data_IF_488843658902
#
_entry.id   IF_488843658902
#
_cell.length_a   1.000
_cell.length_b   1.000
_cell.length_c   1.000
_cell.angle_alpha   90.00
_cell.angle_beta   90.00
_cell.angle_gamma   90.00
#
_symmetry.space_group_name_H-M   'P 1'
#
loop_
_entity.id
_entity.type
_entity.pdbx_description
1 polymer ?
#
# COMPACT_ATOMS: atom_id res chain seq x y z
N UNK A 1 -11.65 -9.54 34.90
CA UNK A 1 -11.28 -8.31 35.14
C UNK A 1 -10.63 -7.38 33.72
N UNK A 2 -12.01 -7.26 33.00
CA UNK A 2 -11.25 -5.90 31.62
C UNK A 2 -11.86 -4.67 32.03
N UNK A 3 -10.55 -3.95 33.12
CA UNK A 3 -10.38 -2.86 33.62
C UNK A 3 -9.50 -2.30 33.18
N UNK A 4 -10.04 -2.07 31.77
CA UNK A 4 -9.23 -0.67 31.30
C UNK A 4 -10.21 -0.30 29.99
N UNK A 5 -11.01 1.13 30.63
CA UNK A 5 -11.91 1.87 29.41
C UNK A 5 -11.18 1.20 28.36
N UNK A 6 -11.87 0.74 27.13
CA UNK A 6 -11.87 0.92 26.17
C UNK A 6 -11.88 2.52 25.06
N UNK A 7 -10.54 3.09 25.39
CA UNK A 7 -10.89 4.60 24.85
C UNK A 7 -10.68 4.28 23.37
N UNK A 8 -11.74 4.05 22.44
CA UNK A 8 -12.00 4.25 21.22
C UNK A 8 -10.82 5.68 20.81
N UNK A 9 -10.03 5.16 19.89
CA UNK A 9 -8.95 6.23 19.17
C UNK A 9 -9.65 6.90 18.12
N UNK A 10 -11.15 6.54 17.50
CA UNK A 10 -12.39 7.10 16.97
C UNK A 10 -11.75 8.60 17.30
N UNK A 11 -11.69 9.44 16.31
CA UNK A 11 -12.24 11.43 16.53
C UNK A 11 -13.51 11.13 15.52
N UNK A 12 -14.24 11.11 16.67
CA UNK A 12 -15.52 11.57 16.77
C UNK A 12 -15.99 12.74 17.03
N UNK A 13 -16.93 13.40 16.46
CA UNK A 13 -17.42 14.83 16.23
C UNK A 13 -17.32 15.35 17.75
N UNK A 14 -17.65 14.49 18.67
CA UNK A 14 -18.22 14.81 20.07
C UNK A 14 -16.63 15.29 20.66
N UNK A 15 -15.93 13.98 20.74
CA UNK A 15 -14.99 14.20 21.30
C UNK A 15 -13.56 15.41 20.49
N UNK A 16 -14.56 15.53 19.18
CA UNK A 16 -13.07 16.85 18.52
C UNK A 16 -13.81 17.77 19.00
N UNK A 17 -14.88 17.69 19.45
CA UNK A 17 -15.98 19.15 19.99
C UNK A 17 -16.17 20.41 18.62
N UNK A 18 -16.36 19.22 17.58
CA UNK A 18 -16.63 19.99 16.23
C UNK A 18 -17.66 19.50 15.95
N UNK A 19 -18.66 20.43 14.82
CA UNK A 19 -19.27 20.28 14.02
C UNK A 19 -19.37 20.70 12.58
N UNK A 20 -19.82 19.69 12.06
CA UNK A 20 -19.77 19.89 10.07
C UNK A 20 -20.55 20.80 10.00
N UNK A 21 -19.89 21.79 8.76
CA UNK A 21 -20.37 23.05 8.38
C UNK A 21 -21.54 22.09 6.99
N UNK A 22 -23.08 22.92 7.30
CA UNK A 22 -23.58 22.25 6.29
C UNK A 22 -23.37 22.78 4.64
N UNK A 23 -22.96 23.64 4.20
CA UNK A 23 -22.57 24.23 3.05
C UNK A 23 -20.56 23.76 2.56
N UNK A 24 -20.25 22.64 3.43
CA UNK A 24 -18.98 22.24 3.07
C UNK A 24 -18.14 22.07 1.57
N UNK A 25 -17.34 22.48 1.04
CA UNK A 25 -16.21 22.41 0.09
C UNK A 25 -15.50 21.25 0.43
N UNK A 26 -15.69 20.30 0.45
CA UNK A 26 -14.48 19.18 0.57
C UNK A 26 -13.67 19.34 -0.29
N UNK A 27 -13.86 19.36 -1.46
CA UNK A 27 -12.32 19.65 -2.54
C UNK A 27 -11.36 20.82 -1.83
N UNK A 28 -11.91 21.70 -1.75
CA UNK A 28 -11.21 23.01 -1.63
C UNK A 28 -10.59 23.30 -0.43
N UNK A 29 -11.34 22.35 1.06
CA UNK A 29 -10.39 22.15 2.11
C UNK A 29 -9.29 20.70 1.84
N UNK A 30 -9.66 19.81 1.08
CA UNK A 30 -8.38 18.97 0.66
C UNK A 30 -7.08 19.90 -0.11
N UNK A 31 -7.27 20.65 -1.00
CA UNK A 31 -6.78 21.81 -1.39
C UNK A 31 -5.89 22.34 -0.91
N UNK A 32 -6.67 23.17 0.16
CA UNK A 32 -6.18 23.91 0.86
C UNK A 32 -5.03 23.64 2.25
N UNK A 33 -5.56 22.72 2.79
CA UNK A 33 -4.85 22.00 3.73
C UNK A 33 -3.53 21.30 2.57
N UNK A 34 -4.08 20.28 1.64
CA UNK A 34 -2.53 19.75 0.72
C UNK A 34 -1.70 21.08 0.18
N UNK A 35 -2.54 21.53 -0.34
CA UNK A 35 -1.13 23.21 0.09
C UNK A 35 -0.14 23.41 0.91
N UNK A 36 -0.77 23.38 1.76
CA UNK A 36 0.19 23.77 3.44
C UNK A 36 1.09 22.53 3.31
N UNK A 37 0.49 21.62 3.63
CA UNK A 37 1.23 20.64 3.88
C UNK A 37 2.19 19.96 3.20
N UNK A 38 2.35 20.79 1.54
CA UNK A 38 3.10 20.14 0.46
C UNK A 38 4.66 20.90 0.61
N UNK A 39 4.03 22.81 1.31
CA UNK A 39 5.13 23.56 1.85
C UNK A 39 5.81 23.09 2.75
N UNK A 40 5.30 22.77 3.63
CA UNK A 40 6.18 22.33 4.81
C UNK A 40 5.93 21.16 5.72
N UNK A 41 5.74 20.13 4.88
CA UNK A 41 6.26 18.60 4.77
C UNK A 41 8.00 18.41 5.40
N UNK A 42 8.42 19.24 4.76
CA UNK A 42 10.22 19.25 5.64
C UNK A 42 10.54 20.19 7.37
N UNK A 43 9.60 20.67 7.64
CA UNK A 43 9.28 21.14 8.57
C UNK A 43 8.54 20.65 9.47
N UNK A 44 9.18 19.84 10.37
CA UNK A 44 8.81 19.11 11.68
C UNK A 44 7.29 19.92 12.78
N UNK A 45 8.02 21.35 13.26
CA UNK A 45 6.82 21.59 13.64
C UNK A 45 5.57 22.45 13.14
N UNK A 46 5.84 22.77 11.97
CA UNK A 46 4.88 23.31 10.90
C UNK A 46 3.92 22.05 10.15
N UNK A 47 4.99 20.94 10.53
CA UNK A 47 4.39 20.23 9.36
C UNK A 47 2.92 19.29 10.76
N UNK A 48 3.29 19.56 11.92
CA UNK A 48 2.59 19.14 13.19
C UNK A 48 1.48 19.79 13.23
N UNK A 49 1.61 21.43 13.08
CA UNK A 49 0.47 22.20 13.25
C UNK A 49 -0.27 21.94 12.32
N UNK A 50 -0.69 21.42 10.99
CA UNK A 50 -1.32 20.39 10.14
C UNK A 50 -2.00 19.15 10.95
N UNK A 51 -1.44 18.46 11.77
CA UNK A 51 -1.79 17.00 12.05
C UNK A 51 -2.49 17.13 13.57
N UNK A 52 -3.44 16.21 13.73
CA UNK A 52 -4.11 16.01 14.59
C UNK A 52 -3.78 15.77 15.74
N UNK A 53 -3.07 16.34 17.57
CA UNK A 53 -2.38 15.21 18.45
C UNK A 53 -2.38 14.21 18.08
N UNK A 54 -3.65 13.53 18.63
CA UNK A 54 -3.82 12.09 18.45
C UNK A 54 -3.54 11.09 16.76
N UNK A 55 -3.06 11.61 15.79
CA UNK A 55 -2.76 11.46 14.57
C UNK A 55 -1.89 10.15 14.15
N UNK A 56 -2.13 9.09 13.53
CA UNK A 56 -1.32 8.27 13.17
C UNK A 56 -0.63 8.75 11.76
N UNK A 57 0.66 8.16 11.28
CA UNK A 57 1.14 8.45 10.23
C UNK A 57 1.80 6.72 9.93
N UNK A 58 1.35 5.93 8.95
CA UNK A 58 1.59 4.76 8.42
C UNK A 58 2.33 5.37 7.18
N UNK A 59 3.48 4.88 7.20
CA UNK A 59 4.74 4.49 6.80
C UNK A 59 5.26 3.19 6.10
N UNK A 60 4.61 2.89 4.79
CA UNK A 60 5.04 2.09 4.18
C UNK A 60 5.97 2.13 3.20
N UNK A 61 7.41 1.71 3.86
CA UNK A 61 8.88 2.03 2.59
C UNK A 61 9.21 3.08 1.67
N UNK A 62 8.65 4.03 2.19
CA UNK A 62 8.18 5.40 1.51
C UNK A 62 9.82 6.39 2.03
N UNK A 63 9.63 6.28 3.90
CA UNK A 63 10.73 6.79 4.41
C UNK A 63 11.68 6.43 4.80
N UNK A 64 11.49 5.13 5.42
CA UNK A 64 11.83 4.34 6.47
C UNK A 64 12.44 2.83 6.24
N UNK A 65 12.06 2.47 4.69
CA UNK A 65 12.36 1.29 3.96
C UNK A 65 11.95 0.42 5.14
N UNK A 66 10.81 0.59 5.81
CA UNK A 66 10.32 -0.53 6.97
C UNK A 66 8.83 -0.29 6.68
N UNK A 67 7.97 -1.10 7.74
CA UNK A 67 6.48 -1.10 7.65
C UNK A 67 6.10 -0.37 9.01
N UNK A 68 6.05 1.00 9.45
CA UNK A 68 5.76 1.68 10.60
C UNK A 68 4.87 2.16 11.11
N UNK A 69 4.20 2.70 12.17
CA UNK A 69 2.96 3.16 12.19
C UNK A 69 3.72 4.05 13.63
N UNK A 70 3.67 5.65 13.12
CA UNK A 70 4.48 6.46 14.25
C UNK A 70 2.79 6.96 14.78
N UNK A 71 2.43 6.97 16.16
CA UNK A 71 1.21 7.67 17.16
C UNK A 71 1.53 8.63 17.36
N UNK A 72 0.62 9.41 17.61
CA UNK A 72 1.15 11.10 18.07
C UNK A 72 1.84 11.74 17.44
N UNK A 73 2.03 13.06 18.28
CA UNK A 73 3.08 14.31 17.76
C UNK A 73 4.16 13.75 18.41
N UNK A 74 4.56 13.06 19.43
CA UNK A 74 6.03 12.97 20.11
C UNK A 74 6.77 11.47 19.45
N UNK A 75 5.52 10.88 18.53
CA UNK A 75 6.52 9.92 17.57
C UNK A 75 6.79 10.70 16.09
N UNK A 76 5.07 11.06 15.42
CA UNK A 76 5.87 11.80 14.31
C UNK A 76 7.11 12.88 14.10
N UNK A 77 7.30 13.70 15.59
CA UNK A 77 8.13 14.53 15.37
C UNK A 77 9.38 14.48 15.18
N UNK A 78 9.92 13.64 15.53
CA UNK A 78 11.51 12.92 15.36
C UNK A 78 11.25 12.04 13.94
N UNK A 79 10.31 11.37 13.27
CA UNK A 79 9.80 10.95 12.15
C UNK A 79 9.94 11.61 10.98
N UNK A 80 9.83 12.89 11.11
CA UNK A 80 9.40 14.06 9.94
C UNK A 80 10.96 14.47 9.68
N UNK A 81 11.93 15.27 11.01
CA UNK A 81 12.82 15.32 11.06
C UNK A 81 13.94 14.42 10.64
N UNK A 82 13.62 13.24 11.16
CA UNK A 82 15.21 12.55 10.70
C UNK A 82 14.81 11.30 9.44
N UNK A 83 13.89 11.49 9.16
CA UNK A 83 13.16 10.77 7.64
C UNK A 83 12.70 11.64 6.34
N UNK A 84 11.75 11.90 6.83
CA UNK A 84 10.92 13.27 5.91
C UNK A 84 11.87 14.05 5.16
N UNK A 85 11.64 15.06 6.21
CA UNK A 85 12.98 16.37 6.36
C UNK A 85 13.92 16.12 5.05
N UNK A 86 14.63 14.77 5.00
CA UNK A 86 15.78 14.62 4.47
C UNK A 86 15.76 13.62 2.94
N UNK A 87 14.42 13.39 2.77
CA UNK A 87 13.94 12.73 1.91
C UNK A 87 13.94 13.15 0.54
N UNK A 88 14.67 14.39 0.41
CA UNK A 88 14.05 15.37 -1.31
C UNK A 88 12.85 15.26 -2.26
N UNK A 89 11.98 15.39 -1.63
CA UNK A 89 10.40 15.57 -1.57
C UNK A 89 10.12 16.14 -3.12
N UNK A 90 9.83 15.82 -4.24
CA UNK A 90 8.85 16.24 -5.23
C UNK A 90 7.92 16.08 -6.12
N UNK A 91 7.67 16.77 -6.95
CA UNK A 91 6.39 16.05 -8.10
C UNK A 91 5.37 15.91 -7.27
N UNK A 92 4.71 16.89 -6.61
CA UNK A 92 3.29 16.62 -5.28
C UNK A 92 2.38 16.75 -6.27
N UNK A 93 1.17 15.81 -6.37
CA UNK A 93 0.21 15.98 -7.08
C UNK A 93 -0.98 15.79 -5.84
N UNK A 94 -1.88 16.56 -5.77
CA UNK A 94 -3.65 15.66 -5.31
C UNK A 94 -4.00 15.18 -6.54
N UNK A 95 -4.61 13.81 -6.15
CA UNK A 95 -5.65 13.25 -7.31
C UNK A 95 -7.10 13.76 -7.38
N UNK A 96 -8.12 13.62 -8.56
CA UNK A 96 -9.23 14.14 -8.24
C UNK A 96 -9.94 13.48 -7.29
N UNK A 97 -9.55 12.14 -6.50
CA UNK A 97 -10.04 11.56 -5.24
C UNK A 97 -10.32 11.95 -4.27
N UNK A 98 -11.05 13.46 -4.27
CA UNK A 98 -12.06 13.84 -2.61
C UNK A 98 -13.27 13.43 -2.28
N UNK A 99 -13.20 12.67 -1.32
CA UNK A 99 -14.63 12.41 -0.66
C UNK A 99 -14.89 13.02 0.77
N UNK A 100 -16.11 13.47 0.96
CA UNK A 100 -16.33 13.35 2.46
C UNK A 100 -17.27 12.07 3.05
N UNK A 101 -16.42 11.51 3.54
CA UNK A 101 -17.42 10.06 4.64
C UNK A 101 -17.79 10.25 5.60
N UNK A 102 -18.91 9.68 5.71
CA UNK A 102 -19.68 10.20 6.90
C UNK A 102 -20.43 8.61 7.36
N UNK A 103 -19.61 7.74 7.92
CA UNK A 103 -19.70 6.28 8.50
C UNK A 103 -20.79 6.01 9.47
N UNK A 104 -20.74 7.20 10.40
CA UNK A 104 -21.49 7.13 11.61
C UNK A 104 -22.05 8.98 11.45
N UNK A 105 -23.23 9.02 12.05
CA UNK A 105 -23.34 10.04 12.56
C UNK A 105 -22.99 11.20 13.26
N UNK A 106 -21.85 10.56 14.00
CA UNK A 106 -20.81 11.01 14.87
C UNK A 106 -19.57 10.99 14.39
N UNK A 107 -19.30 10.91 13.22
CA UNK A 107 -18.07 10.15 12.45
C UNK A 107 -17.75 11.11 11.24
N UNK A 108 -17.02 12.04 10.65
CA UNK A 108 -16.57 12.43 9.59
C UNK A 108 -15.12 12.87 9.18
N UNK A 109 -14.84 12.24 8.40
CA UNK A 109 -13.44 13.25 7.67
C UNK A 109 -13.65 13.03 5.85
N UNK A 110 -12.93 13.99 5.56
CA UNK A 110 -12.73 14.37 4.16
C UNK A 110 -11.36 13.35 3.92
N UNK A 111 -11.49 12.71 3.13
CA UNK A 111 -10.26 11.44 2.17
C UNK A 111 -10.11 11.92 0.83
N UNK A 112 -8.31 11.71 0.94
CA UNK A 112 -7.63 12.25 -0.58
C UNK A 112 -6.60 11.44 -0.64
N UNK A 113 -6.33 11.15 -1.98
CA UNK A 113 -5.08 10.50 -2.35
C UNK A 113 -4.27 11.40 -3.04
N UNK A 114 -2.97 11.38 -3.05
CA UNK A 114 -1.59 12.21 -3.19
C UNK A 114 -0.61 11.39 -3.97
N UNK A 115 -0.30 11.75 -5.01
CA UNK A 115 1.40 11.48 -5.40
C UNK A 115 2.57 12.31 -5.17
N UNK A 116 3.49 11.46 -5.09
CA UNK A 116 5.05 12.38 -4.65
C UNK A 116 5.99 11.39 -4.70
N UNK A 117 7.19 12.13 -5.40
CA UNK A 117 8.36 11.43 -5.66
C UNK A 117 9.20 11.80 -4.44
N UNK A 118 10.27 10.45 -4.18
CA UNK A 118 11.19 10.48 -3.50
C UNK A 118 12.57 10.23 -3.90
N UNK A 119 13.76 9.96 -4.04
CA UNK A 119 14.80 10.19 -4.46
C UNK A 119 14.89 7.87 -5.40
N UNK A 120 14.29 6.99 -4.18
CA UNK A 120 14.36 6.04 -5.09
C UNK A 120 13.36 5.69 -5.91
N UNK A 121 12.43 6.42 -5.61
CA UNK A 121 11.43 5.98 -6.57
C UNK A 121 9.63 6.80 -6.30
N UNK A 122 8.77 6.16 -7.08
CA UNK A 122 7.44 7.13 -6.80
C UNK A 122 6.31 6.59 -5.67
N UNK A 123 5.84 7.44 -5.07
CA UNK A 123 5.02 7.01 -3.86
C UNK A 123 3.74 7.62 -4.19
N UNK A 124 2.43 6.91 -3.48
CA UNK A 124 1.84 7.31 -3.34
C UNK A 124 1.05 7.67 -1.68
N UNK A 125 0.28 8.94 -1.19
CA UNK A 125 -0.02 9.20 -0.22
C UNK A 125 -1.64 9.13 0.42
N UNK A 126 -2.25 8.63 1.43
CA UNK A 126 -3.86 9.19 1.51
C UNK A 126 -3.30 9.58 2.54
N UNK A 127 -4.88 10.71 2.59
CA UNK A 127 -4.87 11.43 4.06
C UNK A 127 -6.19 11.61 4.49
N UNK A 128 -6.51 11.50 5.64
CA UNK A 128 -7.96 11.74 6.15
C UNK A 128 -7.74 13.09 7.17
N UNK A 129 -8.31 14.41 6.79
CA UNK A 129 -8.78 15.26 7.14
C UNK A 129 -9.93 15.13 8.32
N UNK A 130 -9.88 15.94 9.74
CA UNK A 130 -11.46 15.88 10.73
C UNK A 130 -10.93 17.21 11.18
N UNK A 131 -12.70 17.92 11.14
CA UNK A 131 -12.60 19.08 11.69
C UNK A 131 -12.39 19.28 13.51
N UNK A 132 -11.51 20.37 13.25
CA UNK A 132 -11.48 20.43 15.22
C UNK A 132 -12.44 21.32 15.64
N UNK A 133 -12.84 21.99 17.37
CA UNK A 133 -13.33 22.88 17.66
C UNK A 133 -13.22 24.06 17.09
N UNK A 134 -12.18 24.56 16.38
CA UNK A 134 -11.74 25.91 16.29
C UNK A 134 -12.16 26.01 14.84
N UNK A 135 -12.74 25.36 13.90
CA UNK A 135 -13.40 25.08 12.78
C UNK A 135 -11.96 24.69 11.59
N UNK A 136 -11.00 24.69 11.98
CA UNK A 136 -9.66 24.14 11.35
C UNK A 136 -9.64 22.77 11.05
N UNK A 137 -9.43 22.17 9.77
CA UNK A 137 -9.43 20.79 9.57
C UNK A 137 -7.32 20.22 9.76
N UNK A 138 -7.46 19.13 10.09
CA UNK A 138 -6.35 18.65 10.69
C UNK A 138 -6.32 17.32 10.16
N UNK A 139 -5.20 16.68 9.53
CA UNK A 139 -4.98 15.31 9.04
C UNK A 139 -5.34 14.31 10.29
N UNK A 140 -6.05 13.72 10.57
CA UNK A 140 -6.12 12.01 11.63
C UNK A 140 -5.44 11.24 11.12
N UNK A 141 -5.26 10.24 9.79
CA UNK A 141 -4.31 9.44 9.49
C UNK A 141 -3.60 10.31 7.98
N UNK A 142 -2.34 9.81 7.95
CA UNK A 142 -1.84 9.99 7.07
C UNK A 142 -1.29 8.46 6.66
N UNK A 143 -1.27 8.45 5.62
CA UNK A 143 -0.07 7.15 4.58
C UNK A 143 0.77 7.57 4.10
N UNK A 144 1.71 7.22 3.68
CA UNK A 144 2.25 7.15 2.20
C UNK A 144 2.77 5.60 2.28
N UNK A 145 3.06 5.18 0.36
CA UNK A 145 3.62 4.23 0.33
C UNK A 145 4.57 4.49 -1.04
N UNK A 146 6.03 3.60 -0.71
CA UNK A 146 6.72 3.72 -2.04
C UNK A 146 5.94 2.57 -2.95
N UNK A 147 5.35 2.83 -3.92
CA UNK A 147 4.42 2.13 -5.16
C UNK A 147 5.52 1.76 -6.04
N UNK A 148 6.52 2.13 -6.77
CA UNK A 148 7.85 1.56 -7.50
C UNK A 148 9.19 2.40 -7.57
N UNK A 149 10.02 1.94 -7.74
CA UNK A 149 11.52 2.10 -7.89
C UNK A 149 11.61 2.91 -9.34
N UNK A 150 12.53 4.12 -9.16
CA UNK A 150 13.22 4.71 -10.48
C UNK A 150 13.76 4.10 -11.61
N UNK A 151 15.04 3.33 -10.89
CA UNK A 151 16.04 2.54 -11.50
C UNK A 151 15.88 1.22 -11.77
N UNK A 152 14.80 0.49 -11.32
CA UNK A 152 14.54 -0.73 -11.06
C UNK A 152 12.57 -0.66 -11.62
N UNK A 153 12.30 -0.64 -12.93
CA UNK A 153 11.11 -0.73 -13.45
C UNK A 153 10.87 -2.28 -13.49
N UNK A 154 9.43 -2.34 -13.48
CA UNK A 154 8.80 -3.89 -13.54
C UNK A 154 8.76 -4.28 -14.93
N UNK A 155 9.36 -5.41 -15.31
CA UNK A 155 9.81 -5.67 -16.91
C UNK A 155 8.64 -6.71 -17.30
N UNK A 156 7.16 -5.74 -16.95
CA UNK A 156 5.75 -5.83 -17.71
C UNK A 156 5.41 -5.50 -18.91
N UNK A 157 5.09 -6.28 -19.80
CA UNK A 157 4.40 -5.63 -21.27
C UNK A 157 6.06 -5.77 -22.49
N UNK A 158 5.98 -5.01 -23.74
CA UNK A 158 7.47 -4.93 -24.39
C UNK A 158 8.52 -4.69 -23.69
N UNK A 159 9.00 -4.71 -22.39
CA UNK A 159 9.82 -4.64 -21.37
C UNK A 159 10.51 -6.00 -21.15
N UNK A 160 9.48 -6.62 -21.55
CA UNK A 160 9.95 -8.27 -21.22
C UNK A 160 10.98 -8.39 -21.65
N UNK A 161 11.94 -9.07 -21.00
CA UNK A 161 13.38 -9.99 -21.81
C UNK A 161 12.94 -10.55 -22.58
N UNK A 162 13.34 -10.46 -23.87
CA UNK A 162 13.24 -11.12 -25.19
C UNK A 162 14.84 -11.65 -24.72
N UNK A 163 14.76 -12.71 -24.21
CA UNK A 163 15.69 -13.75 -23.90
C UNK A 163 15.69 -15.16 -24.52
N UNK A 164 15.60 -14.09 -25.82
CA UNK A 164 15.81 -15.52 -27.11
C UNK A 164 16.87 -15.14 -27.67
N UNK A 165 17.90 -15.69 -26.78
CA UNK A 165 19.33 -16.21 -27.47
C UNK A 165 19.23 -16.89 -28.83
N UNK A 166 19.67 -16.72 -30.05
CA UNK A 166 19.79 -17.08 -31.08
C UNK A 166 20.25 -18.65 -30.94
N UNK A 167 19.75 -19.80 -31.20
CA UNK A 167 20.21 -21.35 -31.24
C UNK A 167 20.20 -21.87 -29.45
N UNK A 168 19.58 -21.34 -28.35
CA UNK A 168 19.32 -21.66 -27.36
C UNK A 168 18.16 -22.36 -26.89
N UNK A 169 17.73 -23.19 -27.07
CA UNK A 169 16.38 -24.00 -26.36
C UNK A 169 15.45 -23.54 -25.15
N UNK A 170 14.49 -22.64 -25.10
CA UNK A 170 14.13 -22.78 -23.66
C UNK A 170 14.04 -23.84 -23.27
N UNK A 171 13.81 -25.15 -23.37
CA UNK A 171 14.14 -26.00 -22.10
C UNK A 171 15.63 -26.16 -21.43
N UNK A 172 16.47 -25.70 -22.56
CA UNK A 172 17.76 -25.87 -21.83
C UNK A 172 17.78 -24.56 -21.09
N UNK A 173 17.41 -23.12 -21.49
CA UNK A 173 17.59 -22.33 -20.86
C UNK A 173 17.03 -22.03 -19.32
N UNK A 174 15.72 -22.89 -19.83
CA UNK A 174 14.62 -23.29 -18.04
C UNK A 174 15.92 -24.36 -17.16
N UNK A 175 16.36 -25.29 -17.69
CA UNK A 175 16.81 -26.11 -16.91
C UNK A 175 18.39 -25.02 -16.20
N UNK A 176 19.09 -24.46 -16.92
CA UNK A 176 19.94 -23.81 -16.60
C UNK A 176 19.42 -22.70 -15.28
N UNK A 177 18.16 -22.51 -15.47
CA UNK A 177 17.67 -21.28 -14.71
C UNK A 177 17.46 -21.69 -13.49
N UNK A 178 17.11 -23.22 -13.18
CA UNK A 178 16.84 -24.33 -11.80
C UNK A 178 17.98 -24.51 -11.20
N UNK A 179 19.36 -25.41 -12.15
CA UNK A 179 20.25 -25.37 -11.18
C UNK A 179 21.24 -24.53 -10.79
N UNK A 180 20.99 -23.47 -11.24
CA UNK A 180 22.09 -22.18 -10.74
C UNK A 180 23.15 -22.59 -10.91
N UNK A 181 23.80 -23.34 -12.25
CA UNK A 181 25.28 -23.96 -12.14
C UNK A 181 26.12 -22.47 -12.45
N UNK A 182 27.40 -22.39 -11.68
CA UNK A 182 27.95 -21.06 -12.09
C UNK A 182 27.23 -20.35 -11.36
N UNK A 183 26.40 -19.96 -10.60
CA UNK A 183 25.80 -18.93 -9.79
C UNK A 183 25.14 -18.98 -8.39
N UNK A 184 24.89 -17.97 -8.11
CA UNK A 184 24.08 -18.34 -6.55
C UNK A 184 22.74 -17.85 -6.60
N UNK A 185 21.59 -18.10 -6.11
CA UNK A 185 20.20 -17.10 -6.08
C UNK A 185 20.61 -16.35 -5.25
N UNK A 186 20.16 -14.55 -5.83
CA UNK A 186 19.76 -13.61 -4.60
C UNK A 186 18.94 -13.95 -3.66
N UNK A 187 17.96 -14.41 -3.94
CA UNK A 187 16.77 -14.62 -2.73
C UNK A 187 16.35 -16.33 -2.94
N UNK A 188 16.33 -17.19 -1.80
CA UNK A 188 15.43 -18.06 -1.70
C UNK A 188 14.28 -17.97 -1.26
N UNK A 189 13.16 -18.52 -1.84
CA UNK A 189 12.12 -18.81 -1.05
C UNK A 189 11.74 -20.48 -1.30
N UNK A 190 10.98 -20.51 0.21
CA UNK A 190 10.95 -21.50 1.26
C UNK A 190 9.27 -22.14 0.85
N UNK A 191 8.87 -22.89 -0.10
CA UNK A 191 7.04 -23.07 -0.30
C UNK A 191 7.30 -22.58 -1.65
N UNK A 192 6.61 -23.23 -2.32
CA UNK A 192 5.53 -22.88 -3.59
C UNK A 192 4.15 -23.09 -3.48
N UNK A 193 3.48 -22.38 -2.49
CA UNK A 193 2.08 -22.12 -2.17
C UNK A 193 1.96 -20.78 -2.92
N UNK A 194 0.44 -20.51 -2.72
CA UNK A 194 0.59 -19.09 -3.82
C UNK A 194 1.02 -17.63 -3.47
N UNK A 195 1.80 -17.30 -2.49
CA UNK A 195 2.50 -16.54 -1.73
C UNK A 195 3.74 -16.12 -2.30
N UNK A 196 4.29 -17.61 -2.26
CA UNK A 196 5.55 -17.99 -3.19
C UNK A 196 5.86 -18.07 -4.69
N UNK A 197 4.70 -18.26 -5.01
CA UNK A 197 4.46 -18.27 -5.90
C UNK A 197 4.17 -16.64 -6.99
N UNK A 198 3.65 -15.67 -6.49
CA UNK A 198 3.16 -14.27 -6.15
C UNK A 198 4.65 -14.07 -6.16
N UNK A 199 5.32 -13.91 -5.34
CA UNK A 199 6.81 -13.15 -4.56
C UNK A 199 7.68 -13.60 -6.25
N UNK A 200 7.92 -14.81 -6.71
CA UNK A 200 8.60 -15.19 -7.41
C UNK A 200 8.64 -14.86 -8.92
N UNK A 201 7.61 -15.18 -9.03
CA UNK A 201 6.38 -14.07 -10.14
C UNK A 201 7.09 -12.59 -10.19
N UNK A 202 6.78 -11.62 -9.00
CA UNK A 202 7.40 -10.29 -9.51
C UNK A 202 8.91 -9.92 -8.90
N UNK A 203 9.10 -11.35 -8.81
CA UNK A 203 11.51 -11.20 -8.97
C UNK A 203 11.31 -10.99 -10.02
N UNK A 204 11.01 -12.34 -10.86
CA UNK A 204 11.07 -12.70 -11.52
C UNK A 204 11.29 -11.53 -13.51
N UNK A 205 10.23 -10.61 -13.01
CA UNK A 205 10.03 -8.98 -13.82
C UNK A 205 10.87 -7.76 -13.47
N UNK A 206 11.19 -8.21 -12.21
CA UNK A 206 12.72 -7.01 -11.83
C UNK A 206 13.99 -7.87 -11.98
N UNK A 207 13.88 -9.12 -12.66
CA UNK A 207 15.25 -9.83 -12.94
C UNK A 207 16.08 -10.34 -11.70
N UNK A 208 15.51 -10.40 -10.63
CA UNK A 208 15.92 -10.36 -9.26
C UNK A 208 16.16 -12.34 -9.15
N UNK A 209 17.48 -12.64 -9.65
CA UNK A 209 17.90 -14.83 -9.65
C UNK A 209 17.30 -14.85 -7.91
N UNK A 210 16.30 -16.12 -8.17
CA UNK A 210 15.42 -16.37 -7.15
C UNK A 210 15.48 -17.71 -7.52
N UNK A 211 15.61 -18.70 -6.22
CA UNK A 211 15.83 -20.31 -6.48
C UNK A 211 14.04 -20.41 -5.33
N UNK A 212 13.53 -21.33 -5.50
CA UNK A 212 12.21 -21.78 -4.74
C UNK A 212 12.41 -22.88 -4.82
N UNK A 213 11.82 -23.47 -3.59
CA UNK A 213 11.64 -25.07 -3.67
C UNK A 213 10.62 -25.13 -2.55
N UNK A 214 10.26 -26.22 -2.75
CA UNK A 214 8.90 -26.95 -2.24
C UNK A 214 9.09 -28.19 -1.61
N UNK A 215 8.40 -29.33 -0.77
CA UNK A 215 8.91 -30.36 -0.12
C UNK A 215 7.16 -30.74 -0.67
N UNK A 216 6.24 -30.39 -1.14
CA UNK A 216 5.43 -31.33 -1.54
C UNK A 216 5.68 -31.57 -3.61
N UNK A 217 5.51 -32.52 -3.63
CA UNK A 217 5.66 -33.16 -5.04
C UNK A 217 5.23 -32.21 -6.47
N UNK A 218 3.70 -31.56 -6.49
CA UNK A 218 3.58 -30.73 -7.15
C UNK A 218 3.58 -29.27 -6.94
N UNK A 219 3.25 -28.51 -7.76
CA UNK A 219 2.85 -26.93 -7.28
C UNK A 219 1.15 -27.36 -6.59
N UNK A 220 0.55 -26.70 -5.85
CA UNK A 220 -0.47 -26.44 -5.11
C UNK A 220 -1.23 -27.74 -4.95
N UNK A 221 -0.52 -28.72 -4.57
CA UNK A 221 -1.00 -29.83 -3.96
C UNK A 221 -0.83 -29.36 -1.84
N UNK A 222 -0.24 -28.09 -1.57
CA UNK A 222 -1.01 -27.35 -0.66
C UNK A 222 -2.83 -27.97 -0.11
N UNK A 223 -2.95 -26.88 -1.69
CA UNK A 223 -4.44 -26.93 -1.59
C UNK A 223 -4.88 -28.30 -1.95
N UNK A 224 -4.48 -29.51 -3.00
CA UNK A 224 -4.90 -30.43 -2.95
C UNK A 224 -5.38 -31.30 -2.03
N UNK A 225 -4.27 -31.19 -1.22
CA UNK A 225 -4.39 -31.89 0.44
C UNK A 225 -5.23 -32.08 1.38
N UNK A 226 -6.08 -30.29 1.09
CA UNK A 226 -6.85 -30.20 2.20
C UNK A 226 -8.06 -30.68 2.31
N UNK A 227 -9.01 -30.66 2.97
CA UNK A 227 -10.41 -31.51 2.80
C UNK A 227 -11.28 -31.55 2.15
N UNK A 228 -12.24 -32.24 1.44
CA UNK A 228 -13.08 -32.55 0.41
C UNK A 228 -14.13 -31.10 0.19
N UNK A 229 -14.46 -30.94 1.64
CA UNK A 229 -15.73 -29.43 2.16
C UNK A 229 -14.61 -28.37 1.70
N UNK A 230 -13.54 -27.91 1.10
CA UNK A 230 -13.44 -26.83 1.40
C UNK A 230 -14.13 -25.69 0.05
N UNK A 231 -14.83 -24.60 0.81
CA UNK A 231 -14.58 -23.74 -0.62
C UNK A 231 -13.95 -22.12 0.06
N UNK A 232 -13.81 -21.33 -1.06
CA UNK A 232 -13.00 -19.94 -0.81
C UNK A 232 -14.05 -19.35 0.03
N UNK A 233 -13.76 -18.52 0.90
CA UNK A 233 -14.61 -17.23 1.28
C UNK A 233 -14.57 -16.23 0.63
N UNK A 234 -13.30 -15.99 0.01
CA UNK A 234 -13.58 -14.24 -0.61
C UNK A 234 -14.00 -14.35 -2.28
N UNK A 235 -14.40 -13.44 -2.70
CA UNK A 235 -14.87 -12.98 -4.08
C UNK A 235 -13.50 -13.41 -5.04
N UNK A 236 -13.99 -14.25 -6.32
CA UNK A 236 -12.98 -14.38 -6.88
C UNK A 236 -11.83 -13.89 -7.41
N UNK A 237 -12.30 -12.09 -7.67
CA UNK A 237 -11.03 -11.33 -7.99
C UNK A 237 -9.70 -11.61 -6.83
N UNK A 238 -10.56 -11.88 -5.66
CA UNK A 238 -9.27 -11.79 -4.90
C UNK A 238 -8.19 -12.91 -5.03
N UNK A 239 -8.78 -13.60 -5.88
CA UNK A 239 -8.02 -14.75 -6.16
C UNK A 239 -6.74 -14.84 -7.42
N UNK A 240 -6.14 -13.73 -8.14
CA UNK A 240 -5.67 -13.03 -8.79
C UNK A 240 -4.17 -13.33 -8.33
N UNK A 241 -3.59 -14.32 -9.79
CA UNK A 241 -1.74 -14.17 -9.41
C UNK A 241 -1.29 -12.69 -10.36
N UNK A 242 -0.01 -12.69 -9.61
CA UNK A 242 0.49 -11.74 -10.38
C UNK A 242 0.66 -11.89 -11.90
N UNK A 243 0.25 -10.97 -12.74
CA UNK A 243 0.40 -11.31 -14.54
C UNK A 243 -0.58 -11.96 -14.88
N UNK A 244 -1.35 -13.03 -14.19
CA UNK A 244 -2.11 -13.98 -14.24
C UNK A 244 -3.11 -13.92 -14.07
N UNK A 245 -4.53 -13.07 -14.19
CA UNK A 245 -5.95 -12.94 -14.07
C UNK A 245 -6.19 -14.12 -13.52
N UNK A 246 -7.36 -14.40 -12.82
CA UNK A 246 -8.34 -15.74 -12.65
C UNK A 246 -9.08 -16.00 -14.29
N UNK A 247 -9.31 -16.52 -14.56
CA UNK A 247 -9.72 -16.96 -15.64
C UNK A 247 -11.36 -17.27 -15.33
N UNK A 248 -12.36 -15.84 -15.38
CA UNK A 248 -13.43 -15.87 -15.24
C UNK A 248 -13.91 -16.84 -16.82
N UNK A 249 -14.51 -17.95 -16.77
CA UNK A 249 -14.63 -18.48 -17.34
C UNK A 249 -16.49 -17.77 -17.85
N UNK A 250 -17.43 -17.91 -18.74
CA UNK A 250 -18.46 -17.10 -18.77
C UNK A 250 -19.74 -17.40 -18.13
N UNK A 251 -19.05 -18.17 -16.52
CA UNK A 251 -20.46 -18.96 -15.79
C UNK A 251 -20.44 -17.75 -14.42
N UNK A 252 -21.40 -17.35 -15.45
CA UNK A 252 -22.58 -16.56 -14.23
C UNK A 252 -22.61 -17.08 -12.50
N UNK A 253 -21.82 -16.98 -12.02
CA UNK A 253 -21.47 -17.11 -10.34
C UNK A 253 -22.50 -16.24 -9.58
N UNK A 254 -24.09 -16.67 -9.72
CA UNK A 254 -24.58 -15.97 -9.02
C UNK A 254 -24.32 -15.39 -7.81
N UNK A 255 -24.51 -13.93 -7.16
CA UNK A 255 -24.49 -13.36 -6.26
C UNK A 255 -24.72 -11.89 -6.70
N UNK A 256 -25.64 -11.80 -6.86
CA UNK A 256 -26.39 -10.44 -6.79
C UNK A 256 -25.90 -9.85 -5.72
N UNK A 257 -25.22 -8.84 -5.30
CA UNK A 257 -25.56 -8.17 -4.25
C UNK A 257 -25.94 -6.32 -4.95
N UNK A 258 -27.38 -6.96 -4.80
CA UNK A 258 -27.85 -5.36 -4.72
C UNK A 258 -28.69 -5.32 -3.07
N UNK A 259 -27.75 -4.17 -2.32
CA UNK A 259 -28.34 -3.86 -1.44
C UNK A 259 -27.83 -2.05 -1.65
#
# INVERSE_FOLDING_TARGET
MASEEWNSRLPTLEKLGAVLPENLDASRVAEEWFRSFTEHISDAEATLALIHPDALWRDLLAFTWDMRTFVGEEKIRPFVQDRVAPSHLTNFRLTNFVQLQKPFPDLAWIVSIFRFEVDAGECCGVFRLVPTASGVWKAFTIFTCLESLKNFPYKVEGLRRRNVIPGVKWAQQRHEEVQFEGSEPAVLIVGAGQSALSLAARLKYLDVPTLMIEKDARVGDSWRKRYDSLCLHFPVWNDHMPYLPYVLSNLHCMYSQEI
#
